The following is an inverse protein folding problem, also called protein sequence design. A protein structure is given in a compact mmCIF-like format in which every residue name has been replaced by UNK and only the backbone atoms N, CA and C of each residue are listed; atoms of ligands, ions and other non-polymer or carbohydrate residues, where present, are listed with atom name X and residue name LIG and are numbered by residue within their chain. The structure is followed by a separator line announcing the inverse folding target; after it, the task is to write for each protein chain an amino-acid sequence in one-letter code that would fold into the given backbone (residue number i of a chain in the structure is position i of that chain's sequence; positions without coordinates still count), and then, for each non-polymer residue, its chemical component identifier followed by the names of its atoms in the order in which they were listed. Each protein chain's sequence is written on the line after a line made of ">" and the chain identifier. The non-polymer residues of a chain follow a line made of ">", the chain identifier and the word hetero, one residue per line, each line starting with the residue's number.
data_IF_632939751886
#
_entry.id   IF_632939751886
#
_cell.length_a   1.000
_cell.length_b   1.000
_cell.length_c   1.000
_cell.angle_alpha   90.00
_cell.angle_beta   90.00
_cell.angle_gamma   90.00
#
_symmetry.space_group_name_H-M   'P 1'
#
loop_
_entity.id
_entity.type
_entity.pdbx_description
1 polymer ?
#
# COMPACT_ATOMS: atom_id res chain seq x y z
N UNK A 1 28.81 1.28 -0.28
CA UNK A 1 27.76 1.48 -0.62
C UNK A 1 27.03 0.14 -0.78
N UNK A 2 26.76 -0.63 -0.18
CA UNK A 2 26.64 -2.25 -0.10
C UNK A 2 25.41 -2.96 0.54
N UNK A 3 25.03 -3.25 0.44
CA UNK A 3 23.54 -3.82 1.71
C UNK A 3 22.08 -2.80 1.25
N UNK A 4 21.52 -2.52 0.09
CA UNK A 4 20.29 -2.79 -0.28
C UNK A 4 19.71 -4.02 -1.69
N UNK A 5 20.36 -5.09 -1.76
CA UNK A 5 19.68 -5.77 -2.61
C UNK A 5 19.90 -7.35 -2.42
N UNK A 6 19.63 -7.76 -1.15
CA UNK A 6 18.81 -9.02 -0.58
C UNK A 6 18.12 -9.10 0.67
N UNK A 7 16.47 -9.27 0.68
CA UNK A 7 15.69 -9.93 -0.13
C UNK A 7 14.49 -9.95 -0.26
N UNK A 8 14.11 -9.86 -1.49
CA UNK A 8 12.50 -9.96 -1.94
C UNK A 8 12.42 -11.38 -3.23
N UNK A 9 12.28 -12.59 -3.03
CA UNK A 9 12.44 -13.11 -4.48
C UNK A 9 10.96 -13.11 -4.87
N UNK A 10 11.15 -12.46 -5.75
CA UNK A 10 9.83 -12.29 -6.79
C UNK A 10 9.24 -13.60 -6.87
N UNK A 11 7.93 -14.03 -7.13
CA UNK A 11 7.02 -15.40 -7.77
C UNK A 11 6.30 -15.04 -8.43
N UNK A 12 5.96 -15.16 -9.54
CA UNK A 12 5.19 -15.57 -10.50
C UNK A 12 4.09 -16.29 -9.86
N UNK A 13 2.66 -16.04 -10.98
CA UNK A 13 1.35 -16.45 -10.26
C UNK A 13 1.91 -18.71 -10.61
N UNK A 14 2.54 -18.87 -11.23
CA UNK A 14 3.09 -20.39 -11.28
C UNK A 14 3.87 -20.42 -10.66
N UNK A 15 4.23 -19.83 -9.87
CA UNK A 15 5.58 -20.26 -8.77
C UNK A 15 6.87 -20.61 -9.09
N UNK A 16 6.84 -19.80 -10.07
CA UNK A 16 8.49 -19.99 -10.89
C UNK A 16 9.05 -18.55 -10.11
N UNK A 17 10.58 -18.69 -9.99
CA UNK A 17 11.26 -17.60 -9.78
C UNK A 17 11.64 -16.57 -10.74
N UNK A 18 11.41 -15.50 -11.31
CA UNK A 18 11.41 -14.16 -12.40
C UNK A 18 12.84 -14.56 -12.45
N UNK A 19 13.20 -14.88 -13.85
CA UNK A 19 14.48 -14.74 -14.33
C UNK A 19 15.11 -13.27 -13.92
N UNK A 20 14.30 -12.59 -15.15
CA UNK A 20 14.47 -11.53 -15.58
C UNK A 20 13.02 -10.56 -15.32
N UNK A 21 13.79 -9.13 -14.15
CA UNK A 21 12.30 -8.72 -14.30
C UNK A 21 13.33 -7.60 -14.92
N UNK A 22 12.81 -7.07 -16.10
CA UNK A 22 13.04 -6.04 -17.20
C UNK A 22 13.42 -4.68 -16.36
N UNK A 23 14.46 -3.87 -16.16
CA UNK A 23 14.56 -2.36 -15.38
C UNK A 23 14.40 -1.34 -16.13
N UNK A 24 13.98 -1.18 -17.04
CA UNK A 24 13.79 -0.64 -18.00
C UNK A 24 13.07 -0.80 -19.67
N UNK A 25 12.68 0.25 -20.44
CA UNK A 25 12.22 0.01 -21.94
C UNK A 25 12.13 -0.70 -22.93
N UNK A 26 13.90 -1.31 -22.72
CA UNK A 26 14.76 -1.95 -23.91
C UNK A 26 14.92 -2.94 -23.50
N UNK A 27 14.64 -3.90 -22.58
CA UNK A 27 14.69 -5.67 -21.87
C UNK A 27 13.47 -6.13 -22.27
N UNK A 28 13.76 -7.01 -23.45
CA UNK A 28 12.67 -8.03 -23.49
C UNK A 28 12.54 -8.98 -22.35
N UNK A 29 11.08 -9.33 -21.85
CA UNK A 29 10.12 -9.88 -21.08
C UNK A 29 10.11 -10.67 -21.58
N UNK A 30 10.94 -12.35 -21.89
CA UNK A 30 10.30 -13.90 -21.34
C UNK A 30 9.71 -13.82 -22.54
N UNK A 31 8.67 -13.17 -23.17
CA UNK A 31 8.00 -13.38 -24.46
C UNK A 31 6.64 -14.91 -23.50
N UNK A 32 6.19 -14.28 -22.99
CA UNK A 32 5.11 -15.17 -21.48
C UNK A 32 3.81 -13.95 -21.62
N UNK A 33 2.97 -14.65 -21.95
CA UNK A 33 1.51 -13.63 -22.48
C UNK A 33 0.86 -13.53 -20.93
N UNK A 34 0.99 -12.84 -19.88
CA UNK A 34 1.02 -12.01 -18.69
C UNK A 34 0.98 -10.93 -19.03
N UNK A 35 0.10 -10.04 -18.10
CA UNK A 35 0.11 -8.66 -17.20
C UNK A 35 0.42 -7.31 -18.06
N UNK A 36 -0.45 -6.39 -18.63
CA UNK A 36 -0.65 -5.43 -18.84
C UNK A 36 -0.87 -4.61 -18.07
N UNK A 37 -0.20 -3.11 -17.47
CA UNK A 37 -0.72 -2.09 -16.92
C UNK A 37 -0.19 -1.24 -17.42
N UNK A 38 -1.15 0.05 -17.81
CA UNK A 38 -0.45 1.40 -18.08
C UNK A 38 -0.43 2.10 -16.97
N UNK A 39 1.05 2.50 -16.82
CA UNK A 39 1.18 3.55 -15.74
C UNK A 39 1.23 4.96 -15.87
N UNK A 40 0.10 5.87 -16.13
CA UNK A 40 -0.54 7.22 -16.87
C UNK A 40 0.73 8.13 -16.59
N UNK A 41 1.81 8.32 -17.20
CA UNK A 41 2.18 9.63 -17.53
C UNK A 41 2.71 9.35 -19.04
N UNK A 42 2.27 10.94 -19.81
CA UNK A 42 2.58 10.87 -21.20
C UNK A 42 3.86 10.82 -21.44
N UNK A 43 4.93 10.48 -20.62
CA UNK A 43 6.81 10.71 -20.78
C UNK A 43 7.27 9.44 -20.15
N UNK A 44 6.39 8.26 -19.56
CA UNK A 44 6.57 6.81 -19.39
C UNK A 44 6.10 5.56 -20.01
N UNK A 45 6.33 4.92 -21.02
CA UNK A 45 5.90 4.81 -21.94
C UNK A 45 5.92 2.53 -21.47
N UNK A 46 4.78 2.24 -21.56
CA UNK A 46 4.55 0.95 -21.37
C UNK A 46 5.42 -0.07 -20.69
N UNK A 47 4.42 -1.51 -20.17
CA UNK A 47 4.65 -2.66 -19.46
C UNK A 47 3.53 -3.47 -20.04
N UNK A 48 4.12 -4.23 -21.34
CA UNK A 48 4.04 -5.17 -21.86
C UNK A 48 3.39 -4.86 -23.35
N UNK A 49 2.71 -5.68 -24.26
CA UNK A 49 2.61 -6.40 -25.30
C UNK A 49 1.37 -6.60 -25.73
N UNK A 50 0.34 -5.82 -25.23
CA UNK A 50 -1.47 -5.72 -25.95
C UNK A 50 -1.91 -4.78 -25.91
N UNK A 51 -2.53 -4.45 -26.50
CA UNK A 51 -3.59 -3.52 -26.88
C UNK A 51 -4.90 -3.20 -25.44
N UNK A 52 -4.50 -2.87 -24.59
CA UNK A 52 -5.51 -2.86 -23.40
C UNK A 52 -6.45 -1.54 -23.29
N UNK A 53 -7.99 -2.47 -24.07
CA UNK A 53 -8.88 -1.40 -24.35
C UNK A 53 -9.75 -0.92 -22.93
N UNK A 54 -9.45 -1.21 -21.80
CA UNK A 54 -9.84 -0.82 -20.76
C UNK A 54 -8.54 -0.09 -20.00
N UNK A 55 -9.08 1.28 -19.55
CA UNK A 55 -8.02 1.96 -18.74
C UNK A 55 -8.12 1.72 -17.03
N UNK A 56 -7.97 1.01 -16.51
CA UNK A 56 -7.51 0.57 -14.90
C UNK A 56 -6.60 0.79 -14.73
N UNK A 57 -6.24 1.82 -13.40
CA UNK A 57 -4.92 2.05 -12.97
C UNK A 57 -4.49 0.57 -12.21
N UNK A 58 -3.06 0.24 -12.89
CA UNK A 58 -2.59 -0.78 -12.80
C UNK A 58 -2.33 -1.17 -11.21
N UNK A 59 -2.74 0.04 -10.28
CA UNK A 59 -2.40 -0.23 -8.81
C UNK A 59 -3.41 -1.11 -8.58
N UNK A 60 -4.47 -1.33 -8.60
CA UNK A 60 -5.78 -2.11 -8.11
C UNK A 60 -5.52 -3.20 -8.30
N UNK A 61 -4.63 -4.00 -9.34
CA UNK A 61 -4.43 -5.69 -9.39
C UNK A 61 -3.16 -5.85 -9.34
N UNK A 62 -2.26 -5.21 -8.74
CA UNK A 62 -0.76 -5.47 -9.19
C UNK A 62 -0.07 -6.45 -8.62
N UNK A 63 -1.00 -6.95 -7.67
CA UNK A 63 -0.28 -8.51 -6.96
C UNK A 63 -1.78 -9.04 -6.08
N UNK A 64 -2.62 -9.47 -6.90
CA UNK A 64 -4.33 -10.52 -6.36
C UNK A 64 -4.92 -9.33 -6.52
N UNK A 65 -6.16 -10.12 -5.62
CA UNK A 65 -7.32 -8.62 -4.97
C UNK A 65 -7.03 -8.19 -4.13
N UNK A 66 -7.06 -7.14 -4.24
CA UNK A 66 -7.00 -5.76 -3.09
C UNK A 66 -8.08 -5.94 -2.29
N UNK A 67 -7.75 -6.14 -1.01
CA UNK A 67 -9.25 -6.68 0.29
C UNK A 67 -9.24 -5.39 0.53
N UNK A 68 -8.62 -4.46 -0.01
CA UNK A 68 -9.37 -3.02 0.96
C UNK A 68 -9.91 -2.28 -0.11
N UNK A 69 -10.23 -2.45 -1.17
CA UNK A 69 -10.31 -1.89 -2.67
C UNK A 69 -11.95 -1.11 -1.88
N UNK A 70 -11.93 0.22 -1.88
CA UNK A 70 -12.96 0.74 -1.49
C UNK A 70 -14.60 0.33 -0.47
N UNK A 71 -13.56 -0.24 0.47
CA UNK A 71 -13.92 -0.92 1.35
C UNK A 71 -14.26 0.70 2.64
N UNK A 72 -14.89 0.14 3.48
CA UNK A 72 -15.26 1.73 4.50
C UNK A 72 -13.71 1.35 5.57
N UNK A 73 -13.53 2.96 5.30
CA UNK A 73 -12.09 3.50 6.12
C UNK A 73 -12.18 4.57 6.67
N UNK A 74 -11.84 4.76 7.98
CA UNK A 74 -12.03 6.04 8.83
C UNK A 74 -10.46 6.68 9.58
N UNK A 75 -10.49 7.48 9.87
CA UNK A 75 -8.97 8.29 10.88
C UNK A 75 -9.49 8.74 11.94
N UNK A 76 -8.74 8.55 12.85
CA UNK A 76 -8.70 9.26 14.28
C UNK A 76 -9.05 10.30 14.22
N UNK A 77 -7.98 10.98 13.20
CA UNK A 77 -8.12 12.79 12.93
C UNK A 77 -8.28 13.34 11.63
N UNK A 78 -10.33 13.57 11.71
CA UNK A 78 -11.01 13.65 10.41
C UNK A 78 -10.44 14.94 9.55
N UNK A 79 -10.18 14.45 8.44
CA UNK A 79 -10.27 16.09 7.25
C UNK A 79 -11.24 15.85 6.47
N UNK A 80 -11.57 16.65 5.96
CA UNK A 80 -12.85 17.00 5.12
C UNK A 80 -12.45 16.98 3.67
N UNK A 81 -11.42 17.33 3.97
CA UNK A 81 -10.56 17.74 1.94
C UNK A 81 -9.81 16.65 1.27
N UNK A 82 -9.51 15.69 2.37
CA UNK A 82 -9.04 14.79 1.98
C UNK A 82 -9.13 13.39 3.20
N UNK A 83 -9.77 12.70 2.62
CA UNK A 83 -11.27 12.10 3.37
C UNK A 83 -10.71 10.46 3.46
N UNK A 84 -10.82 9.48 4.50
CA UNK A 84 -9.77 8.53 4.65
C UNK A 84 -10.44 7.35 3.49
N UNK A 85 -11.32 7.43 2.74
CA UNK A 85 -11.44 6.84 1.35
C UNK A 85 -10.64 6.93 -0.10
N UNK A 86 -10.03 7.73 0.70
CA UNK A 86 -8.72 8.03 -0.73
C UNK A 86 -8.32 7.03 -0.15
N UNK A 87 -7.77 6.63 0.57
CA UNK A 87 -6.99 5.82 1.03
C UNK A 87 -6.62 4.32 0.47
N UNK A 88 -7.70 4.40 -0.07
CA UNK A 88 -8.07 2.84 -0.54
C UNK A 88 -8.83 2.67 -1.89
N UNK A 89 -9.03 3.74 -2.66
CA UNK A 89 -9.63 3.95 -3.87
C UNK A 89 -9.18 3.67 -5.30
N UNK A 90 -7.79 3.34 -4.77
CA UNK A 90 -7.23 3.17 -6.25
C UNK A 90 -6.92 4.47 -7.15
N UNK A 91 -6.52 5.59 -6.50
CA UNK A 91 -6.14 6.46 -7.68
C UNK A 91 -4.85 7.16 -6.66
N UNK A 92 -4.53 7.68 -7.68
CA UNK A 92 -2.95 8.34 -7.18
C UNK A 92 -2.82 9.85 -7.31
N UNK A 93 -4.01 10.59 -7.72
CA UNK A 93 -4.11 12.03 -7.21
C UNK A 93 -5.19 12.02 -6.39
N UNK A 94 -5.50 11.17 -5.69
CA UNK A 94 -6.18 11.55 -4.10
C UNK A 94 -5.43 11.07 -3.45
N UNK A 95 -5.31 11.41 -2.13
CA UNK A 95 -4.69 10.88 -0.80
C UNK A 95 -5.34 11.66 0.75
N UNK A 96 -5.24 10.94 1.26
CA UNK A 96 -5.35 11.07 2.59
C UNK A 96 -4.38 11.80 3.38
N UNK A 97 -4.47 12.87 4.40
CA UNK A 97 -3.64 13.93 4.69
C UNK A 97 -4.44 14.13 6.43
N UNK A 98 -3.74 13.99 7.23
CA UNK A 98 -4.11 14.53 9.00
C UNK A 98 -4.09 15.69 9.23
N UNK A 99 -4.75 16.75 9.64
CA UNK A 99 -4.93 17.82 9.93
C UNK A 99 -3.46 17.96 10.73
N UNK A 100 -2.61 19.50 10.26
CA UNK A 100 -1.09 19.66 10.64
C UNK A 100 -1.08 19.93 12.40
N UNK A 101 -2.38 20.26 13.01
CA UNK A 101 -2.79 20.18 14.47
C UNK A 101 -2.46 18.80 15.13
N UNK A 102 -2.37 17.73 14.63
CA UNK A 102 -2.23 16.86 15.06
C UNK A 102 -0.77 15.96 15.32
N UNK A 103 0.04 16.78 15.51
CA UNK A 103 1.36 17.27 15.77
C UNK A 103 1.25 17.09 17.13
N UNK A 104 0.20 17.30 18.29
CA UNK A 104 0.09 17.34 19.44
C UNK A 104 -0.61 15.77 19.61
N UNK A 105 -0.91 15.22 19.21
CA UNK A 105 -1.37 14.13 19.50
C UNK A 105 -0.41 12.82 19.49
N UNK A 106 -0.11 11.60 20.29
CA UNK A 106 -0.12 10.97 20.73
C UNK A 106 0.12 9.90 19.24
N UNK A 107 -0.82 9.75 18.65
CA UNK A 107 -0.96 8.11 17.71
C UNK A 107 -2.00 9.16 16.55
N UNK A 108 -1.45 8.91 15.26
CA UNK A 108 -2.76 9.12 14.19
C UNK A 108 -2.64 8.42 13.33
N UNK A 109 -3.98 7.66 13.28
CA UNK A 109 -3.97 6.50 12.23
C UNK A 109 -5.22 6.39 11.29
N UNK A 110 -5.05 5.56 10.23
CA UNK A 110 -6.25 5.54 9.30
C UNK A 110 -6.23 3.94 9.28
N UNK A 111 -7.82 3.39 9.27
CA UNK A 111 -8.47 2.36 9.08
C UNK A 111 -9.04 1.95 8.39
N UNK A 112 -9.08 0.39 7.63
CA UNK A 112 -9.97 0.05 6.73
C UNK A 112 -11.02 -1.13 7.62
N UNK A 113 -11.66 -1.34 7.13
CA UNK A 113 -12.47 -2.59 7.71
C UNK A 113 -12.44 -3.59 6.31
N UNK A 114 -11.89 -4.74 6.42
CA UNK A 114 -11.56 -5.88 4.93
C UNK A 114 -13.23 -6.29 5.12
N UNK A 115 -14.23 -6.43 5.57
CA UNK A 115 -15.31 -6.78 5.99
C UNK A 115 -15.67 -8.23 6.53
N UNK A 116 -14.36 -8.82 5.93
CA UNK A 116 -14.47 -10.10 6.85
C UNK A 116 -13.20 -10.48 7.48
N UNK A 117 -12.59 -11.16 8.81
CA UNK A 117 -11.25 -11.94 8.69
C UNK A 117 -10.57 -12.17 8.00
N UNK A 118 -9.57 -11.74 7.42
CA UNK A 118 -8.36 -12.55 6.25
C UNK A 118 -6.68 -12.84 7.42
N UNK A 119 -6.24 -13.66 6.53
CA UNK A 119 -4.92 -13.59 6.93
C UNK A 119 -4.08 -12.78 6.11
N UNK A 120 -3.77 -11.50 6.26
CA UNK A 120 -2.71 -10.47 5.91
C UNK A 120 -1.50 -11.05 5.59
N UNK A 121 -1.18 -10.86 4.60
CA UNK A 121 0.41 -11.55 3.83
C UNK A 121 1.00 -10.44 3.52
N UNK A 122 0.64 -9.39 3.43
CA UNK A 122 1.11 -8.06 2.89
C UNK A 122 0.29 -6.73 2.32
N UNK A 123 1.08 -5.68 2.15
CA UNK A 123 0.64 -4.20 1.57
C UNK A 123 1.42 -3.59 0.50
N UNK A 124 0.46 -3.17 -0.03
CA UNK A 124 1.45 -2.00 -1.09
C UNK A 124 1.11 -0.92 -0.47
N UNK A 125 1.71 0.63 -0.33
CA UNK A 125 1.94 1.46 -0.02
C UNK A 125 1.93 2.66 -1.17
N UNK A 126 1.31 3.21 -1.59
CA UNK A 126 1.29 4.08 -2.58
C UNK A 126 1.73 5.50 -2.00
N UNK A 127 2.83 6.61 -2.03
CA UNK A 127 2.71 7.36 -1.47
C UNK A 127 2.31 8.57 -2.09
N UNK A 128 2.17 9.46 -1.54
CA UNK A 128 1.72 10.51 -2.61
C UNK A 128 2.28 10.86 -3.22
N UNK A 129 1.46 11.43 -4.21
CA UNK A 129 2.57 12.15 -5.47
C UNK A 129 2.57 13.60 -5.40
N UNK A 130 2.14 13.74 -6.69
CA UNK A 130 2.38 15.78 -7.21
C UNK A 130 1.48 16.28 -6.65
N UNK A 131 0.14 15.82 -6.47
CA UNK A 131 -1.24 16.50 -5.64
C UNK A 131 -0.96 17.79 -5.21
N UNK A 132 -2.10 18.57 -4.99
CA UNK A 132 -2.27 19.57 -3.61
C UNK A 132 -0.81 20.15 -3.36
N UNK A 133 0.38 20.81 -4.16
CA UNK A 133 0.96 21.30 -3.94
C UNK A 133 2.38 21.28 -2.78
N UNK A 134 2.42 20.11 -2.35
CA UNK A 134 3.12 19.72 -0.86
C UNK A 134 4.69 19.07 -1.54
N UNK A 135 5.59 19.98 -0.96
CA UNK A 135 7.02 19.67 -1.31
C UNK A 135 7.44 17.88 -0.66
N UNK A 136 6.78 18.13 0.59
CA UNK A 136 7.40 16.70 1.60
C UNK A 136 6.57 15.46 1.53
N UNK A 137 7.49 14.31 1.45
CA UNK A 137 7.30 13.01 1.39
C UNK A 137 7.27 12.96 3.04
N UNK A 138 6.33 12.90 3.10
CA UNK A 138 5.95 12.01 5.04
C UNK A 138 5.89 10.56 5.00
N UNK A 139 6.78 9.88 5.03
CA UNK A 139 6.35 8.37 4.55
C UNK A 139 7.60 7.57 5.67
N UNK A 140 7.93 7.74 7.25
CA UNK A 140 8.66 6.94 7.91
C UNK A 140 7.81 7.24 9.02
N UNK A 141 8.67 6.41 10.15
CA UNK A 141 7.77 5.94 11.23
C UNK A 141 6.44 5.59 11.24
N UNK A 142 6.79 4.93 10.45
CA UNK A 142 4.85 4.43 10.03
C UNK A 142 4.83 3.00 10.28
N UNK A 143 3.91 2.39 10.98
CA UNK A 143 3.79 0.97 11.39
C UNK A 143 2.00 0.76 10.45
N UNK A 144 2.32 -0.59 10.42
CA UNK A 144 1.00 -1.73 9.21
C UNK A 144 0.41 -2.70 10.87
N UNK A 145 -0.18 -2.57 11.51
CA UNK A 145 -1.16 -3.50 12.11
C UNK A 145 -2.35 -3.87 11.84
N UNK A 146 -2.56 -5.53 11.99
CA UNK A 146 -4.27 -5.93 11.82
C UNK A 146 -4.47 -6.33 12.97
N UNK A 147 -6.02 -6.27 13.25
CA UNK A 147 -6.53 -6.87 14.22
C UNK A 147 -8.00 -7.33 14.35
N UNK A 148 -8.60 -7.74 14.80
CA UNK A 148 -9.77 -8.30 15.03
C UNK A 148 -11.11 -6.85 15.73
N UNK A 149 -10.72 -6.44 16.49
CA UNK A 149 -11.48 -5.31 16.94
C UNK A 149 -11.30 -3.77 16.41
N UNK A 150 -12.53 -2.80 16.06
CA UNK A 150 -12.11 -2.14 15.26
C UNK A 150 -10.91 -0.83 16.02
N UNK A 151 -10.50 -0.66 17.13
CA UNK A 151 -10.15 0.04 17.85
C UNK A 151 -8.80 -0.19 18.73
N UNK A 152 -8.59 -1.35 18.99
CA UNK A 152 -7.68 -2.24 19.94
C UNK A 152 -6.25 -2.53 18.78
N UNK A 153 -5.47 -1.15 19.02
CA UNK A 153 -3.97 -1.64 17.97
C UNK A 153 -2.78 -1.51 18.83
N UNK A 154 -3.13 -1.96 19.56
CA UNK A 154 -1.90 -2.08 20.62
C UNK A 154 -0.95 -3.43 20.99
N UNK A 155 0.15 -3.46 21.50
CA UNK A 155 0.97 -4.69 21.34
C UNK A 155 0.20 -6.10 21.60
N UNK A 156 -0.90 -6.08 22.79
CA UNK A 156 -1.27 -6.88 22.66
C UNK A 156 -2.72 -7.60 21.93
N UNK A 157 -3.53 -6.90 21.38
CA UNK A 157 -4.65 -6.76 20.71
C UNK A 157 -4.66 -6.60 19.17
N UNK A 158 -3.31 -6.19 18.94
CA UNK A 158 -2.98 -6.65 17.22
C UNK A 158 -2.06 -7.18 17.13
N UNK A 159 -1.98 -7.81 15.77
CA UNK A 159 -0.72 -8.27 15.22
C UNK A 159 0.35 -7.17 14.27
N UNK A 160 1.86 -6.76 14.69
CA UNK A 160 1.89 -5.72 13.63
C UNK A 160 2.34 -6.73 12.61
N UNK A 161 1.93 -6.42 11.28
CA UNK A 161 2.30 -7.05 9.68
C UNK A 161 3.51 -5.76 9.53
N UNK A 162 3.64 -5.08 9.68
CA UNK A 162 5.50 -4.42 8.93
C UNK A 162 5.78 -2.69 9.87
N UNK A 163 6.88 -2.60 10.04
CA UNK A 163 7.70 -1.21 11.13
C UNK A 163 8.50 -0.81 9.83
N UNK A 164 8.24 0.52 9.52
CA UNK A 164 8.99 1.42 8.42
C UNK A 164 9.72 2.66 9.19
N UNK A 165 10.36 2.59 9.43
CA UNK A 165 11.17 3.61 10.64
C UNK A 165 11.96 4.29 10.20
N UNK A 166 12.64 4.55 8.23
CA UNK A 166 12.90 5.38 7.41
C UNK A 166 12.38 5.75 6.51
N UNK A 167 12.28 6.61 5.74
CA UNK A 167 11.45 6.75 4.66
C UNK A 167 11.76 5.51 3.51
N UNK A 168 10.07 5.55 2.89
CA UNK A 168 10.60 4.19 2.20
C UNK A 168 9.88 3.78 0.62
N UNK A 169 9.32 4.86 0.74
CA UNK A 169 8.91 4.73 -1.00
C UNK A 169 9.04 6.33 -1.60
N UNK A 170 9.26 6.63 -2.60
CA UNK A 170 9.57 7.75 -3.12
C UNK A 170 8.43 8.14 -3.53
N UNK A 171 8.09 9.84 -4.03
CA UNK A 171 6.84 10.45 -4.43
C UNK A 171 6.27 9.89 -5.14
N UNK A 172 5.10 9.72 -5.51
CA UNK A 172 4.42 9.34 -6.74
C UNK A 172 4.73 7.72 -7.33
N UNK A 173 5.74 6.80 -6.13
CA UNK A 173 6.11 5.57 -6.33
C UNK A 173 4.95 4.91 -5.45
N UNK A 174 5.08 3.55 -5.67
CA UNK A 174 4.26 2.21 -4.72
C UNK A 174 5.39 1.33 -4.09
N UNK A 175 4.90 0.51 -3.15
CA UNK A 175 6.28 -0.68 -2.91
C UNK A 175 5.37 -1.74 -1.97
N UNK A 176 5.40 -2.51 -2.40
CA UNK A 176 5.15 -3.51 -1.64
C UNK A 176 5.64 -4.08 0.10
N UNK A 177 5.54 -4.58 0.43
CA UNK A 177 5.95 -4.73 1.82
C UNK A 177 5.22 -6.04 2.41
N UNK A 178 5.85 -7.12 2.32
CA UNK A 178 5.35 -8.31 3.02
C UNK A 178 5.40 -8.31 4.79
N UNK A 179 4.21 -8.65 5.28
CA UNK A 179 4.52 -8.64 6.58
C UNK A 179 5.50 -9.45 7.58
N UNK A 180 6.13 -9.57 8.41
CA UNK A 180 6.91 -10.07 9.25
C UNK A 180 6.77 -11.77 8.97
N UNK A 181 5.30 -11.68 9.63
CA UNK A 181 4.66 -13.20 9.82
C UNK A 181 3.19 -12.98 8.96
N UNK A 182 2.76 -13.58 8.39
CA UNK A 182 1.04 -13.51 8.02
C UNK A 182 0.56 -12.74 9.08
N UNK A 183 -0.82 -12.04 9.16
CA UNK A 183 -0.99 -11.87 10.83
C UNK A 183 -3.31 -11.70 10.06
N UNK A 184 -3.51 -12.25 11.24
CA UNK A 184 -5.06 -12.85 10.85
C UNK A 184 -5.78 -11.66 11.50
N UNK A 185 -6.42 -10.70 10.70
CA UNK A 185 -7.65 -10.13 11.51
C UNK A 185 -8.72 -9.34 10.39
N UNK A 186 -9.42 -8.74 11.05
CA UNK A 186 -11.02 -7.85 9.84
C UNK A 186 -10.40 -6.47 9.53
N UNK A 187 -9.64 -5.51 10.63
CA UNK A 187 -9.56 -4.65 10.68
C UNK A 187 -7.57 -4.30 10.25
N UNK A 188 -7.74 -3.39 9.09
CA UNK A 188 -5.87 -2.78 8.83
C UNK A 188 -5.93 -1.42 9.17
N UNK A 189 -4.98 -1.14 10.07
CA UNK A 189 -4.58 0.15 10.72
C UNK A 189 -3.49 0.57 9.91
N UNK A 190 -3.03 1.69 9.99
CA UNK A 190 -2.01 2.74 9.41
C UNK A 190 -1.72 3.50 10.37
N UNK A 191 -0.16 3.56 11.48
CA UNK A 191 -0.33 4.22 12.39
C UNK A 191 0.92 4.66 12.10
N UNK A 192 1.08 6.00 12.95
CA UNK A 192 2.26 7.07 12.90
C UNK A 192 1.68 7.97 14.09
N UNK A 193 2.83 7.54 15.12
CA UNK A 193 3.19 8.08 16.33
C UNK A 193 4.30 9.05 16.98
N UNK A 194 4.11 9.76 17.57
CA UNK A 194 5.24 11.02 17.94
C UNK A 194 6.92 10.16 18.11
N UNK A 195 7.78 11.39 17.26
CA UNK A 195 7.37 12.13 16.46
C UNK A 195 7.28 12.94 15.42
N UNK A 196 6.44 11.66 14.31
CA UNK A 196 6.02 12.11 13.07
C UNK A 196 4.66 11.48 12.96
N UNK A 197 3.48 12.59 13.40
CA UNK A 197 1.61 11.86 13.70
C UNK A 197 0.83 12.94 12.68
N UNK A 198 1.55 13.51 11.44
CA UNK A 198 0.99 13.67 10.37
C UNK A 198 0.98 12.54 9.15
N UNK A 199 0.07 11.90 8.84
CA UNK A 199 -0.36 11.20 8.17
C UNK A 199 -0.52 11.60 6.76
N UNK A 200 0.06 10.76 5.63
CA UNK A 200 0.08 11.26 4.37
C UNK A 200 0.30 10.07 3.34
N UNK A 201 -0.61 9.24 2.90
CA UNK A 201 -0.62 8.42 1.80
C UNK A 201 -1.60 8.91 0.89
N UNK A 202 -1.12 8.56 -0.66
CA UNK A 202 -2.07 8.11 -1.58
C UNK A 202 -3.23 6.97 -1.73
N UNK A 203 -2.62 5.68 -1.51
CA UNK A 203 -3.44 4.18 -1.23
C UNK A 203 -2.37 3.53 -0.22
N UNK A 204 -3.20 2.45 0.43
CA UNK A 204 -2.57 1.19 0.99
C UNK A 204 -3.50 -0.02 0.80
N UNK A 205 -2.94 -0.47 -0.59
CA UNK A 205 -3.78 -1.96 -0.95
C UNK A 205 -3.32 -2.64 0.07
N UNK A 206 -4.40 -3.99 0.80
CA UNK A 206 -4.29 -4.93 1.59
C UNK A 206 -4.36 -6.20 0.55
N UNK A 207 -3.22 -7.01 1.12
CA UNK A 207 -3.50 -8.73 0.02
C UNK A 207 -3.55 -9.92 1.07
N UNK A 208 -3.62 -10.68 1.15
CA UNK A 208 -4.02 -11.94 1.53
C UNK A 208 -5.01 -13.23 1.44
N UNK A 209 -4.94 -13.79 2.38
CA UNK A 209 -6.07 -15.19 2.06
C UNK A 209 -7.26 -15.00 3.02
N UNK A 210 -8.55 -14.75 2.39
CA UNK A 210 -9.81 -15.13 2.86
C UNK A 210 -9.83 -16.64 3.30
N UNK A 211 -10.06 -16.23 4.75
CA UNK A 211 -10.73 -17.67 5.51
C UNK A 211 -11.35 -17.97 5.04
N UNK A 212 -11.32 -19.46 4.85
CA UNK A 212 -13.12 -20.34 4.77
C UNK A 212 -14.06 -20.12 5.80
N UNK A 213 -15.08 -19.90 5.49
CA UNK A 213 -16.61 -20.13 6.86
C UNK A 213 -16.57 -21.43 6.70
N UNK A 214 -16.46 -21.85 7.61
CA UNK A 214 -17.00 -23.48 7.54
C UNK A 214 -18.53 -23.34 8.00
#
# INVERSE_FOLDING_TARGET
>A
MDDILEEGGYVTSDYQTPKDVAWNSHTRNGRHHEDCAVIGSPQLTAVHDIGCTLSLEGLCQYIGENLALRKLSWLNARSEKMPASHGNDCRRDTVVESPISTAKFPEVAWTVDLGSPVQVTSVLYLARGSCCDKPKNRNRLTEVRVGSHPTEFDGRHSGRCVWLERPFVARGYARLFRCTVPVTGRYVRLIRRQPETVLDLADLAVFGNRLQEF
#
